data_IF_712094412113
#
_entry.id   IF_712094412113
#
_cell.length_a   1.000
_cell.length_b   1.000
_cell.length_c   1.000
_cell.angle_alpha   90.00
_cell.angle_beta   90.00
_cell.angle_gamma   90.00
#
_symmetry.space_group_name_H-M   'P 1'
#
loop_
_entity.id
_entity.type
_entity.pdbx_description
1 polymer ?
#
# COMPACT_ATOMS: atom_id res chain seq x y z
N UNK A 1 -27.25 -7.69 9.37
CA UNK A 1 -25.61 -7.37 8.70
C UNK A 1 -24.72 -7.95 9.06
N UNK A 2 -23.65 -8.60 7.98
CA UNK A 2 -22.55 -9.05 8.45
C UNK A 2 -21.67 -8.35 9.41
N UNK A 3 -20.93 -8.79 9.76
CA UNK A 3 -19.35 -8.36 10.23
C UNK A 3 -18.62 -8.08 9.38
N UNK A 4 -17.85 -9.04 8.69
CA UNK A 4 -17.14 -8.65 7.71
C UNK A 4 -17.27 -9.02 6.13
N UNK A 5 -17.08 -7.73 5.06
CA UNK A 5 -17.12 -8.10 3.74
C UNK A 5 -15.55 -7.65 3.48
N UNK A 6 -14.78 -8.83 2.72
CA UNK A 6 -13.37 -9.31 1.86
C UNK A 6 -14.56 -8.81 0.65
N UNK A 7 -13.54 -7.85 0.33
CA UNK A 7 -13.47 -7.17 -1.19
C UNK A 7 -12.56 -7.16 -1.91
N UNK A 8 -12.62 -7.65 -3.10
CA UNK A 8 -11.81 -8.82 -4.07
C UNK A 8 -11.75 -8.23 -5.36
N UNK A 9 -10.94 -7.17 -5.55
CA UNK A 9 -10.66 -6.53 -7.10
C UNK A 9 -10.48 -7.30 -7.73
N UNK A 10 -10.93 -7.76 -9.23
CA UNK A 10 -10.98 -8.28 -9.99
C UNK A 10 -10.79 -7.42 -11.53
N UNK A 11 -9.97 -7.95 -12.57
CA UNK A 11 -9.15 -7.34 -13.46
C UNK A 11 -8.64 -8.24 -14.34
N UNK A 12 -9.11 -9.08 -15.39
CA UNK A 12 -8.17 -10.10 -15.86
C UNK A 12 -7.79 -11.32 -15.55
N UNK A 13 -7.42 -11.66 -14.24
CA UNK A 13 -6.87 -12.45 -13.08
C UNK A 13 -8.47 -14.20 -13.73
N UNK A 14 -7.44 -14.85 -14.02
CA UNK A 14 -8.19 -16.35 -14.73
C UNK A 14 -8.71 -16.59 -13.75
N UNK A 15 -9.75 -17.72 -13.20
CA UNK A 15 -10.22 -18.24 -12.49
C UNK A 15 -8.68 -19.34 -11.88
N UNK A 16 -8.26 -19.81 -12.29
CA UNK A 16 -7.17 -21.01 -11.80
C UNK A 16 -6.47 -19.67 -10.84
N UNK A 17 -6.09 -18.24 -11.32
CA UNK A 17 -4.85 -17.59 -10.50
C UNK A 17 -6.06 -17.09 -9.35
N UNK A 18 -6.98 -16.65 -9.17
CA UNK A 18 -8.27 -16.68 -8.12
C UNK A 18 -8.44 -17.77 -7.07
N UNK A 19 -8.23 -18.48 -7.35
CA UNK A 19 -9.29 -19.89 -6.82
C UNK A 19 -8.26 -20.12 -5.35
N UNK A 20 -7.28 -20.21 -5.78
CA UNK A 20 -6.74 -20.19 -4.15
C UNK A 20 -6.71 -19.37 -2.91
N UNK A 21 -7.28 -17.79 -3.38
CA UNK A 21 -7.83 -17.27 -2.69
C UNK A 21 -9.30 -17.32 -1.91
N UNK A 22 -10.42 -17.97 -2.80
CA UNK A 22 -11.48 -18.72 -2.54
C UNK A 22 -11.49 -20.04 -1.40
N UNK A 23 -10.70 -20.82 -2.02
CA UNK A 23 -10.56 -22.04 -1.56
C UNK A 23 -9.99 -21.69 -0.02
N UNK A 24 -8.34 -21.04 -0.39
CA UNK A 24 -8.28 -20.78 1.42
C UNK A 24 -8.98 -19.76 2.31
N UNK A 25 -10.26 -18.98 2.17
CA UNK A 25 -11.38 -18.65 2.95
C UNK A 25 -12.11 -19.79 3.67
N UNK A 26 -12.61 -20.71 2.26
CA UNK A 26 -13.58 -22.21 2.84
C UNK A 26 -12.68 -22.92 3.93
N UNK A 27 -11.53 -23.02 4.08
CA UNK A 27 -10.70 -23.69 5.10
C UNK A 27 -10.34 -22.70 6.28
N UNK A 28 -10.85 -21.72 6.12
CA UNK A 28 -10.97 -20.82 7.65
C UNK A 28 -11.93 -21.56 8.98
N UNK A 29 -11.53 -21.61 9.93
CA UNK A 29 -12.13 -22.13 10.59
C UNK A 29 -12.14 -20.63 11.96
N UNK A 30 -13.23 -21.19 12.98
CA UNK A 30 -13.29 -20.82 13.91
C UNK A 30 -14.60 -19.10 13.92
N UNK A 31 -14.72 -18.86 12.77
CA UNK A 31 -15.86 -18.18 12.50
C UNK A 31 -17.06 -18.66 11.41
N UNK A 32 -18.69 -17.69 12.18
CA UNK A 32 -19.33 -18.27 11.55
C UNK A 32 -19.45 -17.86 9.87
N UNK A 33 -19.91 -18.12 8.89
CA UNK A 33 -19.68 -17.48 7.38
C UNK A 33 -20.69 -16.97 7.20
N UNK A 34 -21.67 -16.76 8.15
CA UNK A 34 -23.02 -16.09 7.90
C UNK A 34 -22.73 -14.67 8.19
N UNK A 35 -21.52 -14.37 9.06
CA UNK A 35 -20.92 -12.94 9.18
C UNK A 35 -20.19 -12.56 8.53
N UNK A 36 -19.60 -13.48 7.43
CA UNK A 36 -18.58 -12.96 6.03
C UNK A 36 -19.87 -12.97 4.97
N UNK A 37 -19.16 -11.63 4.21
CA UNK A 37 -19.86 -11.54 2.28
C UNK A 37 -18.36 -11.74 2.34
N UNK A 38 -18.20 -11.89 0.83
CA UNK A 38 -17.15 -11.30 -0.29
C UNK A 38 -17.46 -10.85 -1.11
N UNK A 39 -17.32 -9.68 -1.70
CA UNK A 39 -17.48 -8.71 -2.50
C UNK A 39 -16.54 -9.16 -3.33
N UNK A 40 -16.79 -9.74 -4.66
CA UNK A 40 -15.79 -9.76 -5.83
C UNK A 40 -16.27 -8.67 -6.84
N UNK A 41 -15.40 -7.73 -7.34
CA UNK A 41 -16.09 -6.33 -8.14
C UNK A 41 -15.03 -6.60 -9.28
N UNK A 42 -15.71 -6.85 -10.34
CA UNK A 42 -14.72 -6.85 -11.79
C UNK A 42 -14.90 -5.80 -11.94
N UNK A 43 -13.80 -5.27 -12.66
CA UNK A 43 -13.32 -4.20 -12.85
C UNK A 43 -13.74 -3.57 -14.44
N UNK A 44 -15.09 -4.71 -15.41
CA UNK A 44 -15.32 -4.13 -16.48
C UNK A 44 -14.19 -4.90 -17.55
N UNK A 45 -13.84 -5.93 -17.20
CA UNK A 45 -12.94 -6.69 -17.71
C UNK A 45 -13.96 -7.94 -18.80
N UNK A 46 -13.55 -8.49 -19.94
CA UNK A 46 -14.22 -9.45 -20.29
C UNK A 46 -13.94 -10.98 -19.21
N UNK A 47 -13.53 -11.08 -19.04
CA UNK A 47 -13.15 -12.31 -18.22
C UNK A 47 -13.72 -12.45 -16.97
N UNK A 48 -15.37 -13.07 -17.37
CA UNK A 48 -16.06 -13.20 -16.33
C UNK A 48 -16.32 -14.46 -15.64
N UNK A 49 -16.25 -14.82 -14.17
CA UNK A 49 -16.50 -15.75 -13.44
C UNK A 49 -17.81 -16.13 -13.82
N UNK A 50 -17.73 -17.55 -14.04
CA UNK A 50 -18.96 -18.75 -13.78
C UNK A 50 -19.77 -18.73 -12.15
N UNK A 51 -20.57 -18.06 -12.44
CA UNK A 51 -21.34 -17.89 -10.69
C UNK A 51 -21.23 -19.88 -10.33
N UNK A 52 -21.38 -20.37 -11.22
CA UNK A 52 -21.32 -22.20 -10.97
C UNK A 52 -20.47 -22.44 -10.04
N UNK A 53 -19.30 -21.62 -10.31
CA UNK A 53 -17.95 -21.73 -9.24
C UNK A 53 -17.98 -21.61 -7.90
N UNK A 54 -18.95 -20.51 -7.49
CA UNK A 54 -19.08 -20.35 -6.49
C UNK A 54 -19.75 -21.24 -5.96
N UNK A 55 -20.83 -21.93 -6.07
CA UNK A 55 -21.56 -22.60 -5.27
C UNK A 55 -20.93 -24.06 -4.42
N UNK A 56 -19.93 -24.05 -4.38
CA UNK A 56 -18.83 -25.38 -3.77
C UNK A 56 -18.00 -24.68 -2.60
N UNK A 57 -18.72 -23.71 -2.03
CA UNK A 57 -18.04 -22.83 -1.04
C UNK A 57 -19.39 -22.82 -0.02
N UNK A 58 -19.01 -22.71 1.60
CA UNK A 58 -20.07 -22.49 2.19
C UNK A 58 -20.44 -21.44 2.92
N UNK A 59 -19.79 -20.15 2.00
CA UNK A 59 -19.89 -18.69 2.39
C UNK A 59 -20.53 -18.20 0.90
N UNK A 60 -21.03 -16.47 1.58
CA UNK A 60 -22.11 -15.68 0.32
C UNK A 60 -20.75 -15.28 -0.54
N UNK A 61 -20.33 -15.53 -1.56
CA UNK A 61 -20.09 -14.96 -2.87
C UNK A 61 -20.67 -13.85 -3.95
N UNK A 62 -20.45 -12.63 -3.60
CA UNK A 62 -21.64 -11.50 -4.18
C UNK A 62 -20.30 -11.09 -5.06
N UNK A 63 -20.77 -11.61 -6.79
CA UNK A 63 -20.25 -10.78 -7.89
C UNK A 63 -20.61 -9.88 -8.72
N UNK A 64 -20.25 -8.67 -8.86
CA UNK A 64 -20.58 -7.47 -9.67
C UNK A 64 -19.46 -7.19 -10.41
N UNK A 65 -20.35 -7.02 -11.91
CA UNK A 65 -19.65 -6.50 -12.96
C UNK A 65 -19.45 -4.44 -13.04
N UNK A 66 -18.83 -3.77 -12.71
CA UNK A 66 -19.21 -2.55 -13.19
C UNK A 66 -18.01 -1.98 -14.20
N UNK A 67 -18.58 -0.68 -14.65
CA UNK A 67 -17.68 -0.09 -16.11
C UNK A 67 -16.15 0.20 -15.31
N UNK A 68 -14.64 -0.19 -16.33
CA UNK A 68 -13.67 -0.14 -16.17
C UNK A 68 -13.51 0.93 -15.45
N UNK A 69 -12.74 1.18 -14.11
CA UNK A 69 -12.07 2.45 -13.86
C UNK A 69 -10.80 2.43 -12.78
N UNK A 70 -10.31 1.71 -12.98
CA UNK A 70 -8.63 0.97 -12.34
C UNK A 70 -9.09 0.51 -10.64
N UNK A 71 -8.08 0.15 -10.16
CA UNK A 71 -7.88 -0.14 -9.08
C UNK A 71 -8.14 0.83 -7.58
N UNK A 72 -8.04 1.73 -7.65
CA UNK A 72 -8.30 2.71 -6.53
C UNK A 72 -9.67 2.48 -6.33
N UNK A 73 -10.63 2.76 -7.80
CA UNK A 73 -12.06 3.01 -7.94
C UNK A 73 -13.00 1.34 -7.60
N UNK A 74 -12.67 0.52 -7.74
CA UNK A 74 -12.52 -1.12 -7.20
C UNK A 74 -12.62 -1.13 -5.60
N UNK A 75 -11.91 -0.44 -5.23
CA UNK A 75 -11.88 -0.89 -4.08
C UNK A 75 -12.75 0.64 -3.20
N UNK A 76 -12.80 1.59 -3.83
CA UNK A 76 -13.76 2.47 -3.18
C UNK A 76 -15.28 2.24 -3.69
N UNK A 77 -15.55 1.28 -4.59
CA UNK A 77 -16.59 0.32 -5.21
C UNK A 77 -16.90 -0.07 -3.67
N UNK A 78 -16.00 -1.25 -3.18
CA UNK A 78 -16.23 -2.00 -2.13
C UNK A 78 -16.75 -0.87 -1.03
N UNK A 79 -15.96 0.25 -0.39
CA UNK A 79 -16.17 0.72 0.54
C UNK A 79 -17.63 1.50 0.20
N UNK A 80 -17.63 1.53 -0.54
CA UNK A 80 -19.52 2.44 -0.67
C UNK A 80 -20.66 0.96 -0.63
N UNK A 81 -20.32 -0.07 -1.19
CA UNK A 81 -21.39 -1.04 -1.21
C UNK A 81 -21.11 -2.54 -0.22
N UNK A 82 -20.44 -2.43 -0.06
CA UNK A 82 -19.94 -3.26 1.24
C UNK A 82 -21.25 -3.20 2.44
N UNK A 83 -21.89 -3.93 2.83
CA UNK A 83 -22.84 -3.90 3.92
C UNK A 83 -22.40 -5.11 4.73
N UNK A 84 -21.62 -4.48 5.69
CA UNK A 84 -21.07 -5.05 6.75
C UNK A 84 -20.25 -3.84 7.77
N UNK A 85 -20.31 -4.16 9.15
CA UNK A 85 -19.40 -3.34 10.11
C UNK A 85 -17.61 -2.81 10.06
N UNK A 86 -17.24 -3.85 9.55
CA UNK A 86 -15.60 -3.75 8.86
C UNK A 86 -15.74 -4.42 7.34
N UNK A 87 -14.33 -3.61 6.51
CA UNK A 87 -14.00 -3.73 5.45
C UNK A 87 -12.67 -4.77 5.51
N UNK A 88 -12.39 -5.68 4.78
CA UNK A 88 -10.88 -5.88 4.32
C UNK A 88 -10.78 -6.18 2.71
N UNK A 89 -9.34 -5.57 2.18
CA UNK A 89 -9.07 -5.64 1.19
C UNK A 89 -8.24 -6.82 0.80
N UNK A 90 -8.62 -8.28 0.29
CA UNK A 90 -7.85 -8.91 -0.78
C UNK A 90 -7.31 -9.20 -2.18
N UNK A 91 -6.36 -8.80 -2.88
CA UNK A 91 -5.82 -8.68 -3.69
C UNK A 91 -6.34 -10.35 -4.33
N UNK A 92 -7.25 -10.78 -5.75
CA UNK A 92 -8.01 -12.20 -6.06
C UNK A 92 -6.60 -13.13 -6.11
N UNK A 93 -5.65 -12.97 -6.68
CA UNK A 93 -4.57 -13.44 -6.26
C UNK A 93 -3.65 -14.06 -5.56
N UNK A 94 -3.95 -13.06 -4.52
CA UNK A 94 -3.55 -13.69 -2.78
C UNK A 94 -4.22 -14.74 -2.25
N UNK A 95 -4.16 -14.84 -0.81
CA UNK A 95 -4.67 -15.84 -0.05
C UNK A 95 -4.43 -15.97 1.61
N UNK A 96 -4.94 -16.61 2.35
CA UNK A 96 -5.02 -16.81 3.69
C UNK A 96 -3.94 -17.59 3.79
N UNK A 97 -2.60 -17.17 4.75
CA UNK A 97 -1.82 -18.52 5.19
C UNK A 97 -2.23 -19.23 6.13
N UNK A 98 -2.95 -19.24 6.64
CA UNK A 98 -3.49 -20.56 7.51
C UNK A 98 -4.88 -20.20 7.74
N UNK A 99 -4.97 -21.15 8.53
CA UNK A 99 -6.73 -21.42 8.59
C UNK A 99 -7.30 -20.74 9.80
N UNK A 100 -6.85 -20.10 10.51
CA UNK A 100 -7.22 -19.52 11.43
C UNK A 100 -7.19 -18.00 11.29
N UNK A 101 -6.54 -17.06 10.08
CA UNK A 101 -6.92 -15.73 10.07
C UNK A 101 -7.66 -15.11 10.20
N UNK A 102 -9.12 -15.29 9.54
CA UNK A 102 -10.35 -14.67 9.65
C UNK A 102 -10.48 -14.78 11.69
N UNK A 103 -10.49 -15.88 12.01
CA UNK A 103 -10.81 -16.17 13.63
C UNK A 103 -10.01 -15.16 14.04
N UNK A 104 -8.72 -14.63 14.48
CA UNK A 104 -7.62 -13.47 14.70
C UNK A 104 -8.66 -12.21 14.14
N UNK A 105 -9.02 -11.54 12.94
CA UNK A 105 -9.50 -10.55 12.31
C UNK A 105 -11.02 -10.40 13.18
N UNK A 106 -12.06 -11.88 13.16
CA UNK A 106 -13.46 -11.95 14.34
C UNK A 106 -13.28 -11.58 16.03
N UNK A 107 -12.31 -12.06 15.93
CA UNK A 107 -11.79 -11.92 17.60
C UNK A 107 -11.48 -10.63 17.89
N UNK A 108 -10.88 -9.69 17.15
CA UNK A 108 -10.03 -8.42 17.39
C UNK A 108 -11.46 -7.27 17.13
N UNK A 109 -12.18 -7.88 16.40
CA UNK A 109 -13.71 -6.59 16.20
C UNK A 109 -14.16 -6.72 17.17
N UNK A 110 -14.47 -8.20 18.26
CA UNK A 110 -15.19 -8.06 19.18
C UNK A 110 -14.84 -7.33 20.50
N UNK A 111 -12.98 -6.82 20.48
CA UNK A 111 -12.88 -5.19 21.48
C UNK A 111 -13.47 -3.71 20.86
N UNK A 112 -13.84 -4.13 19.13
CA UNK A 112 -13.75 -2.60 18.38
C UNK A 112 -12.68 -2.27 17.93
N UNK A 113 -12.56 -1.32 16.59
CA UNK A 113 -11.27 -0.73 16.28
C UNK A 113 -11.73 -0.50 15.06
N UNK A 114 -10.90 1.55 14.71
CA UNK A 114 -11.18 2.06 13.92
C UNK A 114 -9.85 1.22 12.57
N UNK A 115 -9.23 0.80 12.68
CA UNK A 115 -7.57 0.53 11.49
C UNK A 115 -7.22 -1.07 12.57
N UNK A 116 -7.31 -1.83 11.42
CA UNK A 116 -6.56 -3.04 12.06
C UNK A 116 -5.32 -3.04 11.04
N UNK A 117 -4.09 -3.64 11.39
CA UNK A 117 -3.32 -4.08 10.63
C UNK A 117 -2.56 -5.53 11.48
N UNK A 118 -2.05 -5.89 10.35
CA UNK A 118 -1.13 -7.05 11.01
C UNK A 118 0.03 -7.54 10.10
N UNK A 119 0.94 -7.99 10.66
CA UNK A 119 2.33 -8.50 9.41
C UNK A 119 1.69 -9.68 8.44
N UNK A 120 1.84 -9.77 7.55
CA UNK A 120 1.97 -10.16 6.34
C UNK A 120 3.02 -11.29 6.09
N UNK A 121 2.74 -12.03 4.94
CA UNK A 121 4.15 -12.60 4.69
C UNK A 121 3.96 -12.82 3.19
N UNK A 122 5.45 -12.54 2.57
CA UNK A 122 5.25 -12.43 0.78
C UNK A 122 5.95 -13.43 0.33
N UNK A 123 5.94 -13.78 -0.84
CA UNK A 123 6.43 -14.89 -1.18
C UNK A 123 7.65 -14.35 -2.55
N UNK A 124 8.94 -14.47 -2.66
CA UNK A 124 9.84 -14.42 -4.11
C UNK A 124 10.57 -15.45 -4.33
N UNK A 125 10.58 -15.72 -5.87
CA UNK A 125 11.66 -16.76 -6.14
C UNK A 125 12.97 -16.26 -5.93
N UNK A 126 13.94 -16.85 -5.30
CA UNK A 126 15.14 -16.65 -5.11
C UNK A 126 16.11 -18.12 -5.28
N UNK A 127 16.95 -18.31 -6.43
CA UNK A 127 18.07 -18.84 -6.76
C UNK A 127 17.67 -20.58 -7.01
N UNK A 128 15.76 -20.27 -7.47
CA UNK A 128 15.51 -21.31 -8.48
C UNK A 128 14.50 -22.16 -7.13
N UNK A 129 14.25 -21.56 -6.27
CA UNK A 129 13.46 -22.05 -4.90
C UNK A 129 12.64 -20.99 -4.70
N UNK A 130 11.97 -21.39 -3.61
CA UNK A 130 11.10 -19.93 -2.85
C UNK A 130 11.86 -19.22 -1.99
N UNK A 131 11.68 -17.86 -1.63
CA UNK A 131 11.74 -16.84 -0.45
C UNK A 131 10.71 -16.60 -0.06
N UNK A 132 10.31 -16.94 1.23
CA UNK A 132 9.32 -16.17 2.17
C UNK A 132 9.84 -14.90 3.02
N UNK A 133 9.27 -14.06 2.53
CA UNK A 133 9.55 -12.47 3.60
C UNK A 133 7.97 -12.00 4.55
N UNK A 134 8.69 -12.17 5.70
CA UNK A 134 7.68 -11.71 6.89
C UNK A 134 7.61 -10.23 6.99
N UNK A 135 6.75 -9.20 6.48
CA UNK A 135 6.43 -8.00 6.10
C UNK A 135 5.80 -7.77 8.30
N UNK A 136 6.49 -7.02 8.74
CA UNK A 136 6.22 -7.33 10.61
C UNK A 136 5.82 -5.19 10.50
N UNK A 137 4.64 -5.34 11.48
CA UNK A 137 4.28 -3.79 11.59
C UNK A 137 4.19 -2.98 10.18
N UNK A 138 3.77 -3.24 9.28
CA UNK A 138 2.86 -2.74 7.89
C UNK A 138 2.07 -1.95 7.94
N UNK A 139 1.83 -0.71 7.55
CA UNK A 139 0.76 0.38 7.68
C UNK A 139 0.84 0.77 6.20
N UNK A 140 1.68 0.19 5.14
CA UNK A 140 1.47 0.63 3.52
C UNK A 140 1.12 -0.17 3.03
N UNK A 141 0.89 -1.46 3.06
CA UNK A 141 0.05 -2.49 1.76
C UNK A 141 -1.47 -2.40 2.33
N UNK A 142 -1.88 -2.78 1.39
CA UNK A 142 -3.27 -2.93 2.25
C UNK A 142 -3.68 -4.75 2.60
N UNK A 143 -2.65 -5.60 2.14
CA UNK A 143 -2.61 -6.86 3.49
C UNK A 143 -2.21 -7.08 4.50
N UNK A 144 -3.83 -7.55 4.93
CA UNK A 144 -3.82 -7.78 6.51
C UNK A 144 -4.65 -6.74 7.27
N UNK A 145 -4.67 -5.80 6.32
CA UNK A 145 -6.11 -4.47 7.15
C UNK A 145 -6.95 -5.10 6.86
N UNK A 146 -7.97 -4.31 8.16
CA UNK A 146 -9.24 -4.69 8.37
C UNK A 146 -9.54 -3.20 8.76
N UNK A 147 -10.90 -2.72 8.39
CA UNK A 147 -11.27 -1.37 8.38
C UNK A 147 -12.48 -1.25 9.06
N UNK A 148 -13.19 -0.21 10.08
CA UNK A 148 -14.37 -0.10 10.61
C UNK A 148 -15.12 0.68 9.77
N UNK A 149 -16.31 0.32 8.60
CA UNK A 149 -16.62 0.68 7.21
C UNK A 149 -16.67 2.33 7.75
N UNK A 150 -18.05 2.58 8.74
CA UNK A 150 -18.25 3.98 8.94
C UNK A 150 -17.12 4.49 9.76
N UNK A 151 -16.12 4.34 9.88
CA UNK A 151 -14.94 5.30 10.25
C UNK A 151 -14.07 5.58 9.12
N UNK A 152 -14.45 4.92 7.55
CA UNK A 152 -13.88 5.25 6.32
C UNK A 152 -14.25 6.38 6.04
N UNK A 153 -16.06 6.56 6.07
CA UNK A 153 -17.31 7.00 5.73
C UNK A 153 -17.23 8.45 6.31
N UNK A 154 -17.16 8.60 7.92
CA UNK A 154 -16.94 9.14 8.32
C UNK A 154 -15.88 10.42 8.33
N UNK A 155 -14.68 10.11 8.29
CA UNK A 155 -13.65 10.49 7.47
C UNK A 155 -13.34 10.91 6.50
N UNK A 156 -13.93 10.56 5.25
CA UNK A 156 -13.93 10.51 3.88
C UNK A 156 -12.80 9.76 3.51
N UNK A 157 -12.26 8.43 3.55
CA UNK A 157 -11.11 8.05 2.86
C UNK A 157 -11.37 7.24 1.82
N UNK A 158 -10.28 6.89 1.12
CA UNK A 158 -10.45 6.89 -0.18
C UNK A 158 -9.44 6.50 -1.25
N UNK A 159 -9.72 5.64 -1.22
CA UNK A 159 -8.13 5.56 -2.57
C UNK A 159 -8.33 6.51 -3.76
N UNK A 160 -7.04 7.07 -3.87
CA UNK A 160 -7.21 7.99 -4.67
C UNK A 160 -6.91 7.38 -6.40
N UNK A 161 -8.02 8.00 -7.40
CA UNK A 161 -8.19 7.34 -8.70
C UNK A 161 -7.17 7.70 -9.38
N UNK A 162 -6.33 8.93 -9.21
CA UNK A 162 -5.19 9.24 -10.25
C UNK A 162 -3.81 8.57 -10.03
N UNK A 163 -4.04 7.49 -8.86
CA UNK A 163 -3.06 7.19 -8.49
C UNK A 163 -3.04 4.80 -8.99
N UNK A 164 -1.97 5.04 -9.82
CA UNK A 164 -2.20 3.41 -10.42
C UNK A 164 -1.04 2.58 -9.61
N UNK A 165 -0.13 3.37 -9.01
CA UNK A 165 0.78 2.84 -7.92
C UNK A 165 0.82 3.48 -6.97
N UNK A 166 1.08 2.87 -5.75
CA UNK A 166 1.56 3.29 -4.51
C UNK A 166 0.13 3.84 -3.76
N UNK A 167 -0.97 3.88 -4.29
CA UNK A 167 -2.43 4.02 -3.69
C UNK A 167 -2.83 3.66 -2.43
N UNK A 168 -2.36 2.59 -2.19
CA UNK A 168 -2.66 1.97 -0.56
C UNK A 168 -2.11 2.43 0.14
N UNK A 169 -0.28 3.07 -0.34
CA UNK A 169 0.22 3.77 0.68
C UNK A 169 0.18 4.96 1.25
N UNK A 170 -0.74 5.99 0.72
CA UNK A 170 -1.56 7.10 1.05
C UNK A 170 -2.71 6.78 1.67
N UNK A 171 -3.58 5.98 1.16
CA UNK A 171 -4.51 5.94 1.86
C UNK A 171 -4.40 4.91 3.21
N UNK A 172 -3.61 4.29 3.35
CA UNK A 172 -3.18 3.53 4.82
C UNK A 172 -2.61 4.33 5.72
N UNK A 173 -1.88 5.60 5.11
CA UNK A 173 -0.52 6.38 5.98
C UNK A 173 -1.98 7.17 6.64
N UNK A 174 -2.39 7.55 6.00
CA UNK A 174 -4.06 8.77 6.67
C UNK A 174 -4.81 7.94 7.27
N UNK A 175 -5.78 6.71 6.76
CA UNK A 175 -6.26 6.04 7.51
C UNK A 175 -5.77 5.70 9.05
N UNK A 176 -4.54 5.19 9.12
CA UNK A 176 -3.61 5.24 10.51
C UNK A 176 -3.25 6.55 11.37
N UNK A 177 -3.62 7.52 10.50
CA UNK A 177 -3.54 9.02 11.68
C UNK A 177 -4.59 9.20 11.98
N UNK A 178 -5.89 8.97 11.25
CA UNK A 178 -7.21 9.19 11.25
C UNK A 178 -7.83 8.11 12.30
N UNK A 179 -7.60 7.11 12.62
CA UNK A 179 -7.89 6.26 13.53
C UNK A 179 -7.33 6.54 15.12
N UNK A 180 -8.54 6.53 16.10
CA UNK A 180 -8.61 6.50 17.36
C UNK A 180 -8.53 5.54 17.93
N UNK A 181 -8.52 4.43 17.26
CA UNK A 181 -8.47 2.86 18.07
C UNK A 181 -7.57 1.96 16.85
N UNK A 182 -6.59 1.58 17.05
CA UNK A 182 -5.97 1.00 16.67
C UNK A 182 -5.24 -0.60 16.79
N UNK A 183 -5.88 -1.38 16.19
CA UNK A 183 -5.21 -2.77 16.71
C UNK A 183 -4.23 -3.61 16.18
N UNK A 184 -3.21 -4.29 16.25
CA UNK A 184 -2.36 -5.34 15.99
C UNK A 184 -2.42 -6.53 16.15
N UNK A 185 -2.43 -7.24 14.62
CA UNK A 185 -1.83 -8.88 14.65
C UNK A 185 -0.65 -8.80 14.37
N UNK A 186 0.23 -9.71 15.97
CA UNK A 186 1.66 -9.75 15.33
C UNK A 186 1.71 -11.55 14.70
N UNK A 187 0.61 -11.91 14.36
CA UNK A 187 0.28 -13.31 13.86
C UNK A 187 0.09 -13.18 12.26
N UNK A 188 1.51 -13.64 11.37
CA UNK A 188 1.07 -13.45 9.84
C UNK A 188 0.12 -14.10 9.29
N UNK A 189 -1.31 -13.80 8.72
CA UNK A 189 -2.63 -14.70 8.33
C UNK A 189 -2.51 -13.93 6.68
N UNK A 190 -2.04 -13.29 6.47
CA UNK A 190 -2.27 -12.93 4.55
C UNK A 190 -1.15 -13.55 4.34
N UNK A 191 -1.53 -14.19 2.69
CA UNK A 191 -0.24 -14.62 1.79
C UNK A 191 -0.30 -13.55 0.57
N UNK A 192 0.83 -12.88 0.64
CA UNK A 192 1.03 -11.91 -1.12
C UNK A 192 1.88 -13.09 -1.52
N UNK A 193 0.78 -13.67 -2.65
CA UNK A 193 0.93 -14.81 -3.61
C UNK A 193 2.38 -14.10 -4.48
N UNK A 194 3.38 -15.03 -5.13
CA UNK A 194 3.47 -14.27 -6.18
C UNK A 194 3.29 -14.86 -7.51
N UNK A 195 3.79 -14.28 -8.77
CA UNK A 195 2.96 -14.40 -10.11
C UNK A 195 3.74 -13.77 -11.55
N UNK A 196 4.19 -14.28 -12.15
CA UNK A 196 4.84 -13.93 -13.25
C UNK A 196 4.25 -12.30 -13.37
N UNK A 197 3.18 -12.19 -13.77
CA UNK A 197 2.23 -10.79 -14.06
C UNK A 197 1.91 -9.77 -13.22
N UNK A 198 2.71 -9.95 -11.71
CA UNK A 198 2.90 -8.88 -10.98
C UNK A 198 3.35 -7.50 -11.07
N UNK A 199 3.03 -6.60 -11.24
CA UNK A 199 3.44 -4.73 -11.81
C UNK A 199 4.58 -4.59 -10.76
N UNK A 200 4.14 -5.23 -10.02
CA UNK A 200 5.69 -4.15 -8.72
C UNK A 200 6.68 -4.97 -8.59
N UNK A 201 6.58 -6.80 -8.68
CA UNK A 201 7.91 -7.48 -8.81
C UNK A 201 8.60 -7.84 -10.15
N UNK A 202 7.95 -7.96 -11.33
CA UNK A 202 8.19 -8.38 -12.61
C UNK A 202 9.30 -7.56 -12.62
N UNK A 203 10.07 -6.03 -12.13
CA UNK A 203 11.10 -5.06 -12.51
C UNK A 203 11.57 -4.42 -11.42
N UNK A 204 11.66 -5.10 -10.57
CA UNK A 204 11.47 -4.53 -9.06
C UNK A 204 12.94 -3.58 -8.59
N UNK A 205 13.73 -3.68 -9.52
CA UNK A 205 15.35 -2.87 -9.64
C UNK A 205 14.98 -1.55 -10.21
N UNK A 206 14.34 -1.47 -11.32
CA UNK A 206 13.83 -0.70 -12.04
C UNK A 206 12.89 0.12 -11.92
N UNK A 207 11.92 -0.44 -11.41
CA UNK A 207 10.84 0.27 -10.84
C UNK A 207 10.44 1.49 -10.31
N UNK A 208 11.21 1.90 -9.33
CA UNK A 208 11.34 3.20 -8.69
C UNK A 208 11.59 3.72 -9.15
N UNK A 209 12.72 3.30 -10.61
CA UNK A 209 13.44 4.80 -11.15
C UNK A 209 11.87 4.81 -12.64
N UNK A 210 11.90 3.81 -12.44
CA UNK A 210 10.77 4.03 -14.32
C UNK A 210 9.64 4.67 -13.49
N UNK A 211 8.79 4.60 -12.64
CA UNK A 211 7.86 4.87 -11.56
C UNK A 211 8.33 5.94 -10.71
N UNK A 212 9.04 6.97 -11.01
CA UNK A 212 9.31 7.79 -9.87
C UNK A 212 8.44 8.81 -9.92
N UNK A 213 7.66 9.11 -11.00
CA UNK A 213 6.50 10.70 -10.89
C UNK A 213 5.19 10.16 -10.00
N UNK A 214 4.88 8.60 -10.47
CA UNK A 214 3.73 8.30 -9.18
C UNK A 214 4.49 8.15 -7.60
N UNK A 215 5.98 7.54 -7.68
CA UNK A 215 6.04 7.92 -6.34
C UNK A 215 6.23 9.10 -5.54
N UNK A 216 7.06 10.40 -6.49
CA UNK A 216 6.66 11.43 -5.95
C UNK A 216 5.46 12.47 -6.07
N UNK A 217 4.26 12.09 -6.74
CA UNK A 217 2.96 12.33 -6.67
C UNK A 217 2.02 11.39 -5.10
N UNK A 218 2.67 10.64 -4.68
CA UNK A 218 2.47 9.70 -3.68
C UNK A 218 2.77 10.65 -2.36
N UNK A 219 4.06 10.97 -2.51
CA UNK A 219 4.99 11.89 -1.13
C UNK A 219 4.00 13.00 -1.01
N UNK A 220 3.95 13.51 -2.47
CA UNK A 220 3.00 14.99 -2.02
C UNK A 220 2.18 14.92 -1.83
N UNK A 221 1.11 14.04 -2.11
CA UNK A 221 -0.18 13.79 -1.70
C UNK A 221 -0.14 13.54 -0.07
N UNK A 222 0.52 12.71 0.60
CA UNK A 222 0.55 12.53 1.78
C UNK A 222 1.08 13.37 2.56
N UNK A 223 1.84 14.28 2.45
CA UNK A 223 2.36 15.61 2.79
C UNK A 223 1.06 16.71 2.86
N UNK A 224 0.39 16.75 1.84
CA UNK A 224 -0.93 17.04 1.55
C UNK A 224 -1.80 17.10 2.72
N UNK A 225 -2.02 16.12 2.69
CA UNK A 225 -3.41 15.29 3.32
C UNK A 225 -3.41 15.80 4.94
N UNK A 226 -1.78 14.87 5.25
CA UNK A 226 -1.55 15.35 6.55
C UNK A 226 -1.39 16.59 6.67
N UNK A 227 -1.54 17.84 6.51
CA UNK A 227 -1.25 19.04 6.41
C UNK A 227 -2.35 19.96 6.69
N UNK A 228 -3.82 19.18 5.50
CA UNK A 228 -4.86 19.76 5.56
C UNK A 228 -5.94 18.70 6.56
N UNK A 229 -5.24 17.67 7.50
CA UNK A 229 -6.03 16.94 8.14
C UNK A 229 -5.67 17.60 9.85
N UNK A 230 -4.40 18.73 9.73
CA UNK A 230 -4.55 18.75 11.29
C UNK A 230 -3.17 17.97 11.83
N UNK A 231 -2.60 17.11 11.05
CA UNK A 231 -1.82 16.23 11.52
C UNK A 231 0.12 16.62 11.31
N UNK A 232 0.00 17.87 12.17
CA UNK A 232 1.25 18.99 11.82
C UNK A 232 2.47 18.39 12.03
N UNK A 233 2.68 17.67 13.23
CA UNK A 233 3.82 16.83 13.42
C UNK A 233 4.66 15.63 12.25
N UNK A 234 3.76 14.85 11.86
CA UNK A 234 3.41 13.82 10.80
C UNK A 234 3.47 14.34 9.43
N UNK A 235 3.41 15.69 9.82
CA UNK A 235 3.37 16.48 7.71
C UNK A 235 4.92 17.28 7.72
N UNK A 236 5.10 17.51 8.62
CA UNK A 236 6.90 17.93 9.00
C UNK A 236 7.89 16.71 9.02
N UNK A 237 7.27 15.94 9.90
CA UNK A 237 8.33 14.60 9.91
C UNK A 237 8.25 14.03 7.80
N UNK A 238 7.04 13.54 7.33
CA UNK A 238 7.01 13.34 5.75
C UNK A 238 8.04 14.20 4.94
N UNK A 239 7.56 15.33 5.44
CA UNK A 239 8.30 16.68 4.76
C UNK A 239 9.50 16.29 4.37
N UNK A 240 10.40 15.92 5.25
CA UNK A 240 11.98 15.36 5.87
C UNK A 240 12.56 14.70 5.42
N UNK A 241 11.59 13.78 5.71
CA UNK A 241 11.70 12.21 5.11
C UNK A 241 11.62 12.16 3.50
N UNK A 242 10.66 12.99 3.05
CA UNK A 242 11.00 12.68 0.91
C UNK A 242 12.33 13.18 0.35
N UNK A 243 12.40 14.36 1.73
CA UNK A 243 13.89 14.86 1.29
C UNK A 243 15.23 14.00 1.15
N UNK A 244 15.33 13.35 2.71
CA UNK A 244 16.12 12.25 2.63
C UNK A 244 15.46 11.02 1.66
N UNK A 245 14.99 10.78 2.01
CA UNK A 245 14.72 9.47 0.65
C UNK A 245 14.84 9.62 -0.83
N UNK A 246 14.78 10.85 -1.34
CA UNK A 246 15.33 11.46 -2.78
C UNK A 246 16.36 11.49 -2.47
N UNK A 247 17.38 11.85 -1.34
CA UNK A 247 18.82 12.05 -1.45
C UNK A 247 19.55 10.55 -1.70
N UNK A 248 18.79 9.34 -1.08
CA UNK A 248 19.43 8.27 -0.95
C UNK A 248 18.91 7.74 -2.70
N UNK A 249 17.59 7.88 -3.21
CA UNK A 249 17.04 7.25 -4.27
C UNK A 249 18.12 8.04 -5.14
N UNK A 250 18.26 9.20 -5.42
CA UNK A 250 19.14 9.82 -6.79
C UNK A 250 20.86 9.54 -6.58
N UNK A 251 21.15 9.03 -5.11
CA UNK A 251 23.14 8.66 -5.17
C UNK A 251 22.75 7.45 -4.92
N UNK A 252 21.79 6.17 -5.17
CA UNK A 252 21.62 4.89 -5.94
C UNK A 252 22.51 4.10 -6.59
N UNK A 253 23.35 3.31 -7.11
CA UNK A 253 23.81 2.79 -7.97
C UNK A 253 22.96 2.66 -9.31
N UNK A 254 21.57 2.48 -8.90
CA UNK A 254 20.82 2.39 -10.48
C UNK A 254 20.41 3.44 -10.92
N UNK A 255 20.43 4.65 -10.63
CA UNK A 255 20.40 6.02 -10.71
C UNK A 255 21.39 6.14 -11.16
N UNK A 256 22.58 6.28 -10.70
CA UNK A 256 23.89 6.77 -11.43
C UNK A 256 24.10 5.83 -12.70
N UNK A 257 23.49 4.93 -13.65
CA UNK A 257 23.92 4.09 -14.19
C UNK A 257 23.97 5.15 -15.78
N UNK A 258 25.01 5.07 -16.57
CA UNK A 258 24.84 6.19 -17.67
C UNK A 258 23.59 5.41 -18.60
N UNK A 259 22.47 4.70 -18.70
CA UNK A 259 22.43 3.88 -19.42
C UNK A 259 20.70 4.69 -19.04
N UNK A 260 20.72 4.94 -17.70
CA UNK A 260 19.28 5.75 -17.03
C UNK A 260 19.19 7.27 -16.86
N UNK A 261 20.16 7.68 -17.49
CA UNK A 261 20.56 9.32 -17.59
C UNK A 261 19.03 9.81 -17.72
N UNK A 262 18.24 9.04 -18.68
CA UNK A 262 17.01 10.24 -19.27
C UNK A 262 16.02 10.03 -17.99
N UNK A 263 16.10 8.82 -17.79
CA UNK A 263 15.34 8.60 -16.50
C UNK A 263 15.39 9.38 -15.08
N UNK A 264 16.34 9.18 -15.02
CA UNK A 264 17.19 10.20 -13.77
C UNK A 264 16.47 11.98 -13.92
N UNK A 265 16.51 12.37 -14.99
CA UNK A 265 16.36 13.55 -15.43
C UNK A 265 14.64 13.88 -15.00
N UNK A 266 14.12 13.70 -15.58
CA UNK A 266 12.88 13.26 -15.16
C UNK A 266 12.32 12.96 -13.99
N UNK A 267 13.25 11.84 -13.31
CA UNK A 267 12.89 12.47 -11.98
C UNK A 267 13.38 13.34 -11.02
N UNK A 268 14.39 13.67 -11.48
CA UNK A 268 14.69 15.02 -10.88
C UNK A 268 14.13 15.95 -11.47
N UNK A 269 13.52 16.25 -12.10
CA UNK A 269 11.86 17.16 -12.67
C UNK A 269 11.01 17.31 -11.77
N UNK A 270 10.58 15.87 -11.23
CA UNK A 270 9.46 15.61 -10.40
C UNK A 270 9.86 15.90 -8.69
N UNK A 271 11.29 15.27 -8.58
CA UNK A 271 12.17 15.90 -7.09
C UNK A 271 12.01 17.60 -6.99
N UNK A 272 12.14 18.09 -8.14
CA UNK A 272 12.29 19.54 -8.14
C UNK A 272 10.97 20.26 -8.43
N UNK A 273 10.05 19.46 -8.50
CA UNK A 273 8.59 20.18 -8.07
C UNK A 273 8.03 20.22 -6.23
N UNK A 274 8.54 19.15 -6.18
CA UNK A 274 8.40 18.77 -4.46
C UNK A 274 9.13 20.12 -4.06
N UNK A 275 10.63 19.79 -4.42
CA UNK A 275 11.13 21.38 -3.66
C UNK A 275 10.96 21.95 -4.02
N UNK A 276 10.36 22.82 -4.84
CA UNK A 276 9.31 23.87 -4.68
C UNK A 276 8.49 24.49 -3.98
N UNK A 277 7.55 23.23 -3.87
CA UNK A 277 6.20 23.00 -2.65
C UNK A 277 6.86 23.11 -1.47
N UNK A 278 7.64 22.50 -0.92
CA UNK A 278 7.86 22.13 0.37
C UNK A 278 9.31 22.63 1.14
N UNK A 279 10.00 23.03 0.43
CA UNK A 279 11.27 23.33 0.49
C UNK A 279 11.48 24.50 2.23
N UNK A 280 10.36 25.38 1.80
CA UNK A 280 9.93 26.39 3.41
C UNK A 280 9.69 25.93 4.02
N UNK A 281 8.58 24.52 4.22
CA UNK A 281 8.32 23.70 5.75
C UNK A 281 9.61 22.88 5.86
N UNK A 282 10.20 22.50 5.02
CA UNK A 282 11.61 21.78 5.44
C UNK A 282 13.00 22.75 6.08
N UNK A 283 12.99 23.75 6.04
CA UNK A 283 14.21 24.57 6.66
C UNK A 283 13.14 25.07 7.53
N UNK A 284 11.91 25.19 7.55
CA UNK A 284 11.44 25.31 8.86
C UNK A 284 11.79 23.94 10.05
N UNK A 285 11.82 22.90 10.05
CA UNK A 285 12.02 22.08 11.18
C UNK A 285 13.35 21.89 11.69
N UNK A 286 13.36 22.02 13.08
CA UNK A 286 14.01 21.99 13.69
C UNK A 286 15.66 20.55 13.67
N UNK A 287 16.42 21.41 14.07
CA UNK A 287 17.11 20.30 14.28
C UNK A 287 17.54 18.96 14.78
N UNK A 288 16.64 18.86 15.85
CA UNK A 288 16.28 17.60 16.40
C UNK A 288 15.49 16.59 15.39
N UNK A 289 14.49 16.89 14.55
CA UNK A 289 13.61 16.33 13.95
C UNK A 289 14.23 15.87 12.78
N UNK A 290 15.17 16.91 12.11
CA UNK A 290 15.88 16.53 11.00
C UNK A 290 17.03 15.48 11.13
N UNK A 291 17.84 15.36 12.44
CA UNK A 291 18.62 14.08 12.79
C UNK A 291 17.74 13.03 13.07
N UNK A 292 16.75 12.76 13.57
CA UNK A 292 16.23 11.85 13.68
C UNK A 292 15.49 11.08 12.26
N UNK A 293 14.93 12.14 11.89
CA UNK A 293 14.11 11.84 9.75
C UNK A 293 15.47 11.20 9.44
N UNK A 294 16.45 11.70 9.55
CA UNK A 294 17.34 11.48 8.56
C UNK A 294 18.34 10.45 9.30
N UNK A 295 18.11 9.91 10.20
CA UNK A 295 18.97 8.63 10.83
C UNK A 295 18.27 7.35 10.35
N UNK A 296 17.02 7.41 10.39
CA UNK A 296 16.17 6.54 9.94
C UNK A 296 15.86 6.59 8.44
N UNK A 297 15.73 7.57 7.50
CA UNK A 297 15.84 7.04 6.25
C UNK A 297 17.51 6.92 5.92
N UNK A 298 18.36 7.29 6.86
CA UNK A 298 19.82 5.87 6.42
C UNK A 298 19.56 4.73 7.01
N UNK A 299 18.97 4.09 7.79
CA UNK A 299 19.18 3.01 8.11
C UNK A 299 17.91 2.50 7.36
N UNK A 300 16.76 2.66 7.16
CA UNK A 300 15.84 2.39 6.07
C UNK A 300 16.65 2.00 4.36
N UNK A 301 17.29 3.12 3.78
CA UNK A 301 18.67 2.91 2.48
C UNK A 301 19.33 1.80 2.95
N UNK A 302 20.23 1.51 3.71
CA UNK A 302 21.04 0.37 4.40
C UNK A 302 20.29 -0.57 4.49
N UNK A 303 18.95 -1.09 4.95
CA UNK A 303 18.50 -2.52 4.92
C UNK A 303 17.71 -2.51 3.49
N UNK A 304 17.47 -1.71 2.80
CA UNK A 304 17.27 -1.78 1.37
C UNK A 304 18.22 -2.19 0.33
N UNK A 305 19.78 -2.02 1.28
CA UNK A 305 20.82 -2.69 0.14
C UNK A 305 21.59 -1.21 -0.46
N UNK A 306 20.59 0.29 -0.09
CA UNK A 306 21.17 1.28 -1.21
C UNK A 306 23.06 1.46 -0.14
N UNK A 307 23.91 1.63 -1.16
CA UNK A 307 25.04 2.06 -0.84
C UNK A 307 25.08 3.84 -1.39
N UNK A 308 24.86 4.36 -0.02
CA UNK A 308 25.05 5.86 -0.22
C UNK A 308 26.15 6.41 0.74
N UNK A 309 27.03 6.88 -0.11
CA UNK A 309 28.25 7.80 0.37
C UNK A 309 29.14 8.82 -0.37
N UNK A 310 28.69 9.19 -1.32
CA UNK A 310 29.86 9.89 -2.98
C UNK A 310 29.45 11.94 -2.18
N UNK A 311 28.35 12.31 -1.83
CA UNK A 311 27.84 13.48 -1.70
C UNK A 311 27.30 13.23 -0.39
N UNK A 312 27.60 14.60 0.14
CA UNK A 312 26.81 15.27 1.31
C UNK A 312 25.71 15.44 1.26
N UNK A 313 24.59 15.37 2.43
CA UNK A 313 23.33 15.67 1.74
C UNK A 313 22.63 17.04 1.46
N UNK A 314 23.39 18.47 2.24
CA UNK A 314 23.14 19.49 2.47
C UNK A 314 24.60 20.11 0.69
N UNK A 315 25.22 19.71 0.51
CA UNK A 315 25.78 20.00 -0.93
C UNK A 315 25.06 19.43 -1.96
N UNK A 316 24.53 17.87 -1.67
CA UNK A 316 23.23 17.70 -3.33
C UNK A 316 22.42 18.64 -2.94
N UNK A 317 21.55 19.45 -1.63
CA UNK A 317 20.29 20.12 -1.86
C UNK A 317 20.49 21.49 -2.11
N UNK A 318 21.81 22.07 -2.03
CA UNK A 318 22.45 23.08 -2.78
C UNK A 318 22.65 22.81 -4.37
N UNK A 319 23.00 21.61 -5.06
CA UNK A 319 23.35 21.51 -6.34
C UNK A 319 21.27 21.38 -6.75
N UNK A 320 20.27 20.96 -6.35
CA UNK A 320 19.39 21.03 -6.55
C UNK A 320 18.59 22.29 -6.76
N UNK A 321 18.84 22.72 -5.38
CA UNK A 321 18.22 23.94 -5.37
C UNK A 321 19.24 25.40 -6.56
N UNK A 322 20.31 25.06 -6.84
CA UNK A 322 20.86 26.04 -8.15
C UNK A 322 20.17 25.67 -9.41
N UNK A 323 19.87 24.67 -9.56
CA UNK A 323 19.06 24.06 -10.74
C UNK A 323 17.50 24.65 -10.57
N UNK A 324 16.96 25.15 -9.73
CA UNK A 324 15.31 25.55 -9.40
C UNK A 324 15.79 27.06 -9.45
N UNK A 325 15.26 28.09 -10.76
CA UNK A 325 15.31 29.38 -10.28
C UNK A 325 13.88 29.45 -9.77
N UNK A 326 14.90 29.98 -8.39
CA UNK A 326 13.61 30.41 -7.39
C UNK A 326 13.43 32.37 -7.82
#
# INVERSE_FOLDING_TARGET
MKKLTLVVPHYKETWDECKFLFDSIELQHGIDFNDLDVLVVNDGDDVVFDRELFKKYSYEINYVVKPHSGLSETRNYGIDNGDSEYLMFCDCDDGFLNNYGLHLVFSAMQEGFDFLYSCFVEEQPENGGWKIYRRDKDVVFVHGKCYRRQFLLDKKLRFDPEMWFSEDSIFNKIAYHEAETRKEITTPFYLWTWHEGSTVRKDRDTLVLREYGQVMKMRTKICEQLHERGFIDEYFDAVCKTFFDSYYDFNEPLFLKPEHREKVKAAEKEFKKFYKRFSKSFYECDSARIAKVMAQSRINAYEAGLQVEKIDFYSWLKHIKNDVKI
#
